data_IF_236498479266
#
_entry.id   IF_236498479266
#
_cell.length_a   1.000
_cell.length_b   1.000
_cell.length_c   1.000
_cell.angle_alpha   90.00
_cell.angle_beta   90.00
_cell.angle_gamma   90.00
#
_symmetry.space_group_name_H-M   'P 1'
#
loop_
_entity.id
_entity.type
_entity.pdbx_description
1 polymer ?
#
# COMPACT_ATOMS: atom_id res chain seq x y z
N UNK A 1 -9.49 -74.99 3.58
CA UNK A 1 -9.26 -75.34 5.14
C UNK A 1 -8.39 -74.26 5.79
N UNK A 2 -8.78 -72.94 5.72
CA UNK A 2 -7.13 -72.05 5.89
C UNK A 2 -7.19 -71.57 7.20
N UNK A 3 -6.05 -72.04 7.49
CA UNK A 3 -5.93 -72.04 9.25
C UNK A 3 -5.59 -69.91 9.24
N UNK A 4 -6.72 -69.56 10.19
CA UNK A 4 -6.58 -68.10 10.57
C UNK A 4 -5.53 -68.47 11.16
N UNK A 5 -4.50 -67.65 10.30
CA UNK A 5 -3.14 -67.06 10.64
C UNK A 5 -3.28 -66.12 12.47
N UNK A 6 -3.17 -66.78 13.69
CA UNK A 6 -3.10 -66.06 14.72
C UNK A 6 -1.91 -65.01 14.49
N UNK A 7 -2.18 -63.40 14.28
CA UNK A 7 -1.39 -62.35 14.07
C UNK A 7 -0.73 -62.15 15.22
N UNK A 8 -0.12 -63.01 15.71
CA UNK A 8 0.73 -62.91 16.40
C UNK A 8 1.66 -61.31 16.73
N UNK A 9 1.66 -60.34 17.79
CA UNK A 9 2.09 -59.70 17.87
C UNK A 9 4.06 -59.63 18.01
N UNK A 10 4.68 -59.20 16.60
CA UNK A 10 6.08 -59.73 17.23
C UNK A 10 7.10 -59.24 18.27
N UNK A 11 7.79 -59.97 18.92
CA UNK A 11 7.99 -59.57 20.36
C UNK A 11 9.00 -58.61 20.16
N UNK A 12 9.97 -58.10 19.20
CA UNK A 12 11.03 -57.07 18.77
C UNK A 12 10.02 -55.61 18.56
N UNK A 13 8.76 -55.20 18.17
CA UNK A 13 8.15 -54.21 18.57
C UNK A 13 7.46 -53.50 19.93
N UNK A 14 8.34 -52.45 20.03
CA UNK A 14 8.36 -51.98 21.40
C UNK A 14 6.59 -51.85 21.88
N UNK A 15 6.22 -52.05 23.04
CA UNK A 15 4.94 -51.92 23.66
C UNK A 15 4.33 -50.62 22.77
N UNK A 16 3.22 -50.70 22.60
CA UNK A 16 2.18 -49.67 22.18
C UNK A 16 1.89 -49.02 23.42
N UNK A 17 2.47 -47.56 23.82
CA UNK A 17 2.43 -46.97 24.80
C UNK A 17 1.77 -46.50 24.42
N UNK A 18 0.06 -46.26 25.04
CA UNK A 18 -1.12 -45.77 25.37
C UNK A 18 -0.70 -44.00 25.70
N UNK A 19 0.21 -43.31 24.87
CA UNK A 19 0.23 -41.90 24.66
C UNK A 19 -1.48 -40.73 24.88
N UNK A 20 -1.83 -41.10 26.09
CA UNK A 20 -3.35 -40.39 25.98
C UNK A 20 -2.75 -38.85 26.42
N UNK A 21 -1.73 -38.46 26.06
CA UNK A 21 -1.37 -36.56 27.15
C UNK A 21 -1.90 -35.59 25.85
N UNK A 22 -1.98 -36.26 24.85
CA UNK A 22 -1.92 -34.61 23.42
C UNK A 22 -3.26 -34.10 24.06
N UNK A 23 -4.66 -34.74 24.30
CA UNK A 23 -5.77 -33.90 24.07
C UNK A 23 -6.17 -33.41 25.42
N UNK A 24 -5.93 -33.25 26.44
CA UNK A 24 -6.33 -32.41 27.74
C UNK A 24 -5.56 -31.35 26.96
N UNK A 25 -4.03 -31.38 26.51
CA UNK A 25 -3.47 -30.40 26.34
C UNK A 25 -4.00 -29.36 25.02
N UNK A 26 -4.20 -30.22 23.92
CA UNK A 26 -4.87 -29.65 22.72
C UNK A 26 -5.92 -28.71 23.59
N UNK A 27 -7.24 -29.09 23.97
CA UNK A 27 -8.24 -28.38 25.02
C UNK A 27 -8.07 -27.31 25.50
N UNK A 28 -7.04 -27.23 26.06
CA UNK A 28 -6.37 -25.92 26.96
C UNK A 28 -5.83 -24.79 25.79
N UNK A 29 -5.15 -25.05 25.04
CA UNK A 29 -4.86 -24.23 23.84
C UNK A 29 -5.48 -23.63 22.87
N UNK A 30 -6.90 -24.68 22.83
CA UNK A 30 -7.98 -24.48 22.27
C UNK A 30 -8.46 -23.48 23.02
N UNK A 31 -8.74 -23.35 24.34
CA UNK A 31 -9.53 -22.36 25.19
C UNK A 31 -8.69 -21.58 25.27
N UNK A 32 -7.31 -21.51 25.40
CA UNK A 32 -6.94 -20.08 25.66
C UNK A 32 -6.31 -19.26 23.91
N UNK A 33 -6.93 -19.82 22.88
CA UNK A 33 -6.82 -19.15 21.22
C UNK A 33 -8.35 -18.38 21.92
N UNK A 34 -9.22 -19.43 22.07
CA UNK A 34 -10.49 -18.44 22.07
C UNK A 34 -10.95 -17.67 23.10
N UNK A 35 -10.00 -17.18 24.15
CA UNK A 35 -10.08 -16.62 24.75
C UNK A 35 -9.07 -15.36 24.64
N UNK A 36 -8.26 -15.33 23.54
CA UNK A 36 -7.91 -14.27 23.28
C UNK A 36 -8.08 -13.58 22.16
N UNK A 37 -9.10 -14.61 21.04
CA UNK A 37 -9.84 -14.36 20.44
C UNK A 37 -11.25 -13.20 20.53
N UNK A 38 -11.78 -13.98 21.92
CA UNK A 38 -12.89 -12.75 22.54
C UNK A 38 -12.67 -10.89 23.06
N UNK A 39 -10.96 -11.64 23.56
CA UNK A 39 -10.49 -10.08 23.99
C UNK A 39 -10.18 -9.24 22.52
N UNK A 40 -10.06 -10.10 21.85
CA UNK A 40 -9.37 -9.07 20.74
C UNK A 40 -10.56 -8.11 19.65
N UNK A 41 -11.61 -9.54 19.64
CA UNK A 41 -13.14 -8.83 19.12
C UNK A 41 -13.45 -7.53 20.28
N UNK A 42 -13.72 -7.62 21.57
CA UNK A 42 -13.92 -7.18 22.75
C UNK A 42 -12.91 -5.23 22.13
N UNK A 43 -12.29 -5.63 22.71
CA UNK A 43 -11.30 -4.43 22.04
C UNK A 43 -11.57 -3.68 20.73
N UNK A 44 -11.76 -4.47 20.02
CA UNK A 44 -12.13 -3.71 18.54
C UNK A 44 -13.17 -3.20 18.35
N UNK A 45 -14.26 -3.52 19.06
CA UNK A 45 -15.64 -3.37 19.40
C UNK A 45 -15.68 -2.16 20.04
N UNK A 46 -15.01 -1.84 20.98
CA UNK A 46 -15.07 -0.82 21.98
C UNK A 46 -13.79 0.52 21.05
N UNK A 47 -13.23 0.00 20.42
CA UNK A 47 -12.32 0.82 19.72
C UNK A 47 -12.83 1.80 18.91
N UNK A 48 -13.57 0.43 17.94
CA UNK A 48 -14.72 0.91 16.92
C UNK A 48 -15.45 2.27 17.59
N UNK A 49 -16.05 1.72 18.73
CA UNK A 49 -17.39 2.16 18.91
C UNK A 49 -17.27 3.89 19.62
N UNK A 50 -15.58 4.22 20.28
CA UNK A 50 -14.97 5.11 20.66
C UNK A 50 -14.58 6.33 19.39
N UNK A 51 -14.35 5.45 17.84
CA UNK A 51 -14.22 5.77 17.16
C UNK A 51 -15.49 6.63 16.27
N UNK A 52 -16.57 5.97 16.16
CA UNK A 52 -17.95 6.80 15.63
C UNK A 52 -18.10 7.63 16.97
N UNK A 53 -18.16 7.48 17.92
CA UNK A 53 -18.34 8.78 18.70
C UNK A 53 -17.95 9.90 18.41
N UNK A 54 -16.24 9.94 18.21
CA UNK A 54 -15.82 10.73 17.75
C UNK A 54 -15.59 11.68 16.83
N UNK A 55 -15.85 11.02 16.12
CA UNK A 55 -15.99 11.01 14.20
C UNK A 55 -17.37 11.13 13.22
N UNK A 56 -17.75 10.27 13.60
CA UNK A 56 -19.40 10.29 12.91
C UNK A 56 -20.29 11.45 14.02
N UNK A 57 -20.10 11.74 14.86
CA UNK A 57 -20.60 12.98 15.62
C UNK A 57 -19.85 14.05 15.33
N UNK A 58 -18.65 13.94 14.81
CA UNK A 58 -17.96 15.40 14.74
C UNK A 58 -17.97 15.39 12.80
N UNK A 59 -18.64 14.88 11.95
CA UNK A 59 -18.94 15.05 10.87
C UNK A 59 -20.37 15.77 10.79
N UNK A 60 -19.96 17.19 10.40
CA UNK A 60 -21.44 18.31 10.41
C UNK A 60 -22.20 17.40 9.35
N UNK A 61 -23.19 17.17 9.40
CA UNK A 61 -24.21 16.62 8.56
C UNK A 61 -24.36 17.57 7.57
N UNK A 62 -24.26 17.20 6.38
CA UNK A 62 -24.05 18.51 5.40
C UNK A 62 -25.40 19.00 5.51
N UNK A 63 -25.03 20.36 4.93
CA UNK A 63 -26.19 21.27 5.31
C UNK A 63 -26.82 20.57 3.77
N UNK A 64 -28.11 20.48 4.07
CA UNK A 64 -29.01 19.85 2.94
C UNK A 64 -28.52 21.15 1.42
N UNK A 65 -27.75 20.38 0.97
CA UNK A 65 -26.46 21.02 -0.31
C UNK A 65 -27.12 21.45 -1.13
N UNK A 66 -27.32 23.16 -1.03
CA UNK A 66 -28.06 23.88 -2.02
C UNK A 66 -27.45 23.44 -3.76
N UNK A 67 -27.92 22.86 -4.12
CA UNK A 67 -27.05 22.77 -5.70
C UNK A 67 -26.52 23.62 -7.11
N UNK A 68 -26.53 24.72 -6.25
CA UNK A 68 -26.35 26.12 -7.11
C UNK A 68 -25.01 26.37 -6.52
N UNK A 69 -25.17 25.96 -4.94
CA UNK A 69 -23.65 26.35 -4.13
C UNK A 69 -22.24 25.13 -4.66
N UNK A 70 -23.31 24.18 -4.93
CA UNK A 70 -22.14 22.56 -5.38
C UNK A 70 -21.89 22.77 -6.56
N UNK A 71 -22.48 23.14 -7.32
CA UNK A 71 -21.92 24.01 -8.97
C UNK A 71 -20.67 25.20 -9.09
N UNK A 72 -21.33 25.61 -8.49
CA UNK A 72 -20.27 27.00 -8.17
C UNK A 72 -18.89 26.35 -7.58
N UNK A 73 -18.64 25.43 -6.37
CA UNK A 73 -18.08 24.73 -5.78
C UNK A 73 -17.25 24.07 -6.90
N UNK A 74 -17.59 23.04 -7.78
CA UNK A 74 -16.96 22.48 -8.73
C UNK A 74 -16.74 23.31 -10.01
N UNK A 75 -16.76 24.33 -10.26
CA UNK A 75 -16.44 24.76 -11.32
C UNK A 75 -15.23 26.14 -10.82
N UNK A 76 -15.18 26.26 -9.70
CA UNK A 76 -13.90 27.37 -8.96
C UNK A 76 -12.98 25.67 -8.80
N UNK A 77 -13.04 24.61 -8.09
CA UNK A 77 -12.30 23.73 -8.25
C UNK A 77 -11.70 23.47 -9.53
N UNK A 78 -12.22 23.43 -10.89
CA UNK A 78 -11.88 23.17 -12.10
C UNK A 78 -11.00 24.47 -12.60
N UNK A 79 -11.74 25.27 -12.49
CA UNK A 79 -10.86 26.23 -12.28
C UNK A 79 -9.13 26.40 -11.81
N UNK A 80 -9.43 25.92 -10.68
CA UNK A 80 -8.02 25.82 -9.86
C UNK A 80 -6.95 24.56 -10.48
N UNK A 81 -7.86 23.90 -10.98
CA UNK A 81 -7.25 22.78 -11.00
C UNK A 81 -6.04 22.90 -12.95
N UNK A 82 -7.43 23.65 -13.80
CA UNK A 82 -6.92 24.28 -14.81
C UNK A 82 -5.51 25.68 -14.93
N UNK A 83 -5.53 26.18 -13.92
CA UNK A 83 -4.53 26.78 -13.55
C UNK A 83 -3.14 26.15 -13.07
N UNK A 84 -3.32 24.87 -12.26
CA UNK A 84 -2.10 24.47 -12.38
C UNK A 84 -1.67 23.46 -13.23
N UNK A 85 -2.41 23.42 -14.26
CA UNK A 85 -2.04 22.62 -15.07
C UNK A 85 -0.88 23.65 -16.34
N UNK A 86 -1.85 24.90 -16.17
CA UNK A 86 -0.94 25.96 -17.17
C UNK A 86 0.42 26.59 -16.84
N UNK A 87 0.15 26.44 -15.40
CA UNK A 87 1.72 26.95 -14.56
C UNK A 87 2.60 25.95 -14.83
N UNK A 88 2.41 24.45 -14.40
CA UNK A 88 2.60 22.66 -15.22
C UNK A 88 3.80 23.09 -16.47
N UNK A 89 2.48 23.39 -17.06
CA UNK A 89 2.95 23.71 -19.02
C UNK A 89 4.17 24.60 -19.08
N UNK A 90 3.90 25.63 -17.99
CA UNK A 90 4.60 27.12 -18.26
C UNK A 90 6.12 26.77 -18.41
N UNK A 91 6.07 26.33 -16.35
CA UNK A 91 7.42 25.16 -15.80
C UNK A 91 8.36 24.74 -16.84
N UNK A 92 7.47 23.60 -17.65
CA UNK A 92 7.93 22.42 -18.29
C UNK A 92 8.54 23.60 -19.54
N UNK A 93 8.07 24.26 -19.98
CA UNK A 93 8.28 25.29 -21.41
C UNK A 93 9.90 25.64 -20.86
N UNK A 94 9.66 26.81 -19.91
CA UNK A 94 10.74 27.65 -19.35
C UNK A 94 12.03 26.83 -19.07
N UNK A 95 12.03 25.74 -19.01
CA UNK A 95 12.95 24.47 -18.38
C UNK A 95 13.63 23.80 -19.86
N UNK A 96 12.42 23.86 -20.70
CA UNK A 96 13.50 23.19 -22.19
C UNK A 96 14.08 24.15 -23.11
N UNK A 97 13.37 25.46 -22.90
CA UNK A 97 14.30 27.06 -23.13
C UNK A 97 15.74 27.23 -22.90
N UNK A 98 15.80 26.68 -21.56
CA UNK A 98 17.05 26.78 -20.79
C UNK A 98 18.05 25.74 -21.35
N UNK A 99 17.21 24.68 -21.35
CA UNK A 99 18.32 23.22 -21.95
C UNK A 99 18.81 23.25 -23.09
N UNK A 100 18.10 24.13 -24.05
CA UNK A 100 17.95 24.15 -25.33
C UNK A 100 19.57 25.84 -25.60
N UNK A 101 19.62 26.43 -24.59
CA UNK A 101 20.48 27.58 -24.40
C UNK A 101 21.93 27.22 -23.60
N UNK A 102 21.34 26.09 -22.85
CA UNK A 102 22.58 25.27 -22.42
C UNK A 102 23.24 24.38 -23.10
N UNK A 103 22.45 23.82 -24.31
CA UNK A 103 23.22 22.69 -25.83
C UNK A 103 23.76 23.85 -26.19
N UNK A 104 23.45 25.09 -26.87
CA UNK A 104 24.18 26.14 -27.60
C UNK A 104 25.27 26.48 -27.06
N UNK A 105 25.68 26.50 -25.53
CA UNK A 105 26.42 26.69 -24.68
C UNK A 105 27.60 25.52 -24.93
N UNK A 106 27.26 24.49 -24.95
CA UNK A 106 27.80 22.98 -25.45
C UNK A 106 27.96 22.16 -23.96
N UNK A 107 27.61 23.03 -22.50
CA UNK A 107 27.13 22.52 -21.81
C UNK A 107 26.01 21.42 -21.59
N UNK A 108 25.31 21.66 -22.37
CA UNK A 108 23.80 19.82 -22.26
C UNK A 108 24.51 19.45 -23.74
N UNK A 109 23.88 18.08 -24.01
CA UNK A 109 24.08 17.33 -24.92
C UNK A 109 22.86 15.78 -24.53
N UNK A 110 22.29 16.57 -25.81
CA UNK A 110 20.97 15.44 -26.06
C UNK A 110 21.29 13.58 -26.65
N UNK A 111 20.76 12.83 -26.20
CA UNK A 111 21.32 11.20 -26.75
C UNK A 111 20.17 10.73 -26.31
N UNK A 112 19.49 10.01 -27.56
CA UNK A 112 18.14 9.29 -27.43
C UNK A 112 17.19 9.93 -26.73
N UNK A 113 17.06 11.10 -26.70
CA UNK A 113 15.87 11.97 -26.37
C UNK A 113 15.96 12.20 -25.02
N UNK A 114 17.29 11.52 -24.37
CA UNK A 114 17.37 11.93 -22.66
C UNK A 114 18.58 13.00 -22.80
N UNK A 115 18.51 14.14 -21.69
CA UNK A 115 19.53 15.21 -21.57
C UNK A 115 20.92 15.05 -20.69
N UNK A 116 21.54 14.86 -20.91
CA UNK A 116 23.08 15.11 -20.43
C UNK A 116 23.62 16.42 -19.89
N UNK A 117 24.00 16.26 -18.79
CA UNK A 117 24.79 17.78 -18.02
C UNK A 117 26.28 17.74 -18.10
N UNK A 118 27.46 18.61 -18.96
CA UNK A 118 28.80 18.22 -18.71
C UNK A 118 29.21 17.75 -16.88
N UNK A 119 30.02 16.89 -17.03
CA UNK A 119 30.75 17.01 -15.63
C UNK A 119 32.12 16.90 -15.83
N UNK A 120 33.25 17.13 -14.95
CA UNK A 120 34.78 17.07 -15.11
C UNK A 120 34.76 15.63 -14.99
N UNK A 121 35.47 14.92 -16.61
CA UNK A 121 35.23 13.45 -17.04
C UNK A 121 34.46 12.90 -17.37
N UNK A 122 33.19 13.29 -17.85
CA UNK A 122 32.43 12.58 -18.73
C UNK A 122 30.58 13.65 -18.96
N UNK A 123 29.27 13.04 -18.89
CA UNK A 123 28.45 13.69 -18.81
C UNK A 123 27.41 12.76 -18.13
N UNK A 124 26.44 13.60 -17.72
CA UNK A 124 25.98 12.59 -16.42
C UNK A 124 23.98 12.94 -16.73
N UNK A 125 23.65 12.33 -16.58
CA UNK A 125 21.65 12.32 -17.04
C UNK A 125 20.77 13.44 -15.97
N UNK A 126 20.52 13.81 -17.17
CA UNK A 126 19.42 15.03 -15.73
C UNK A 126 18.01 14.53 -15.87
N UNK A 127 17.36 14.02 -14.72
CA UNK A 127 16.49 13.02 -14.61
C UNK A 127 15.29 14.41 -14.93
N UNK A 128 14.36 13.88 -15.71
CA UNK A 128 13.19 14.30 -15.85
C UNK A 128 13.06 15.72 -17.18
N UNK A 129 14.28 15.73 -17.77
CA UNK A 129 14.00 16.26 -19.04
C UNK A 129 14.51 15.59 -20.10
N UNK A 130 13.93 15.67 -21.23
CA UNK A 130 13.74 14.99 -22.29
C UNK A 130 13.39 16.35 -23.40
N UNK A 131 14.56 15.55 -24.14
CA UNK A 131 14.65 16.46 -25.62
C UNK A 131 14.24 15.97 -26.73
N UNK A 132 14.04 17.05 -27.55
CA UNK A 132 13.45 16.61 -29.03
C UNK A 132 15.04 16.18 -29.78
N UNK A 133 15.47 15.67 -30.66
CA UNK A 133 16.52 15.24 -30.88
C UNK A 133 15.88 15.89 -32.71
#
# INVERSE_FOLDING_TARGET
MDKEVERVRPEYLEPIGKKRSGFPLLLLVGIAVAVLAALGLKQHMETQAAWRERFDKAQPKAPPTDPAADEERRVRLAGLQEQRRQAEERYIRDRLDEVVKEEEAGNIKCIQGTAFRRIPGGWENIPNIRCSN
#
